data_IF_756739035060
#
_entry.id   IF_756739035060
#
_cell.length_a   1.000
_cell.length_b   1.000
_cell.length_c   1.000
_cell.angle_alpha   90.00
_cell.angle_beta   90.00
_cell.angle_gamma   90.00
#
_symmetry.space_group_name_H-M   'P 1'
#
loop_
_entity.id
_entity.type
_entity.pdbx_description
1 polymer ?
#
# COMPACT_ATOMS: atom_id res chain seq x y z
N UNK A 1 5.54 15.37 -16.06
CA UNK A 1 6.04 14.16 -15.17
C UNK A 1 7.04 14.31 -14.02
N UNK A 2 7.00 13.90 -12.85
CA UNK A 2 7.70 14.20 -11.78
C UNK A 2 9.07 13.22 -12.10
N UNK A 3 9.98 13.86 -12.28
CA UNK A 3 11.37 12.96 -12.29
C UNK A 3 11.21 12.70 -10.79
N UNK A 4 11.49 11.41 -10.18
CA UNK A 4 12.20 10.97 -9.13
C UNK A 4 13.42 10.55 -9.43
N UNK A 5 13.92 11.18 -8.21
CA UNK A 5 15.15 10.31 -7.62
C UNK A 5 14.94 9.21 -7.26
N UNK A 6 16.50 8.68 -8.06
CA UNK A 6 16.86 6.72 -7.60
C UNK A 6 16.65 6.65 -6.09
N UNK A 7 16.56 7.73 -5.12
CA UNK A 7 16.36 7.47 -3.77
C UNK A 7 14.64 7.66 -3.39
N UNK A 8 14.18 8.64 -4.27
CA UNK A 8 12.58 8.65 -3.84
C UNK A 8 12.21 6.94 -4.39
N UNK A 9 12.42 6.84 -5.47
CA UNK A 9 12.42 5.72 -6.19
C UNK A 9 12.24 4.66 -5.08
N UNK A 10 13.46 4.59 -4.54
CA UNK A 10 13.75 3.22 -3.53
C UNK A 10 12.64 3.45 -2.61
N UNK A 11 12.43 4.71 -2.08
CA UNK A 11 11.82 4.80 -0.76
C UNK A 11 9.62 4.41 -1.04
N UNK A 12 9.60 4.98 -2.09
CA UNK A 12 8.44 5.12 -3.08
C UNK A 12 7.91 3.60 -2.98
N UNK A 13 9.13 2.40 -3.47
CA UNK A 13 9.75 0.94 -3.25
C UNK A 13 8.90 0.08 -1.67
N UNK A 14 9.44 1.01 -0.93
CA UNK A 14 9.53 0.59 0.63
C UNK A 14 8.42 0.95 0.89
N UNK A 15 7.90 2.13 0.83
CA UNK A 15 6.68 2.61 1.04
C UNK A 15 5.15 1.49 0.71
N UNK A 16 5.56 1.35 -0.75
CA UNK A 16 4.35 0.52 -0.81
C UNK A 16 4.58 -1.04 -0.83
N UNK A 17 5.39 -1.86 -0.04
CA UNK A 17 5.77 -2.90 0.22
C UNK A 17 5.01 -2.58 2.33
N UNK A 18 5.34 -1.55 2.61
CA UNK A 18 4.20 -1.84 3.97
C UNK A 18 2.69 -1.96 3.29
N UNK A 19 2.29 -3.12 4.43
CA UNK A 19 1.11 -2.77 4.60
C UNK A 19 -0.16 -2.01 5.14
N UNK A 20 1.22 -0.98 5.70
CA UNK A 20 0.34 -0.31 6.95
C UNK A 20 0.49 1.14 5.89
N UNK A 21 0.92 1.37 4.64
CA UNK A 21 0.74 2.82 4.44
C UNK A 21 -0.11 3.02 3.15
N UNK A 22 -1.62 3.79 3.41
CA UNK A 22 -2.21 3.79 2.04
C UNK A 22 -1.57 4.34 1.06
N UNK A 23 -2.03 4.08 -0.34
CA UNK A 23 -1.73 4.97 -1.36
C UNK A 23 -1.64 6.21 -1.15
N UNK A 24 -2.93 6.77 -0.73
CA UNK A 24 -3.10 8.33 -0.41
C UNK A 24 -1.61 8.94 0.27
N UNK A 25 -1.21 8.15 0.99
CA UNK A 25 0.21 8.99 1.89
C UNK A 25 1.47 9.35 0.52
N UNK A 26 1.29 8.00 -0.17
CA UNK A 26 2.42 7.93 -1.62
C UNK A 26 1.65 9.08 -2.19
N UNK A 27 0.73 9.47 -2.66
CA UNK A 27 0.04 10.08 -3.05
C UNK A 27 1.31 12.04 -2.70
N UNK A 28 0.22 11.90 -1.55
CA UNK A 28 0.72 12.91 -0.52
C UNK A 28 1.59 13.60 -0.86
N UNK A 29 2.96 12.65 -0.42
CA UNK A 29 4.39 12.80 -0.94
C UNK A 29 5.23 13.26 -1.58
N UNK A 30 4.90 12.13 -2.88
CA UNK A 30 5.07 12.08 -3.84
C UNK A 30 4.50 12.44 -5.12
N UNK A 31 3.54 12.75 -5.44
CA UNK A 31 2.35 13.09 -6.07
C UNK A 31 2.05 11.88 -7.05
N UNK A 32 2.46 10.41 -6.85
CA UNK A 32 1.77 8.94 -6.91
C UNK A 32 0.59 8.79 -6.51
N UNK A 33 -0.15 8.36 -7.54
CA UNK A 33 -1.54 7.87 -7.15
C UNK A 33 -1.43 6.28 -7.36
N UNK A 34 -2.20 5.88 -6.90
CA UNK A 34 -2.04 4.30 -7.29
C UNK A 34 -1.51 3.52 -8.52
N UNK A 35 -2.49 4.11 -9.88
CA UNK A 35 -1.99 3.35 -10.57
C UNK A 35 -0.37 3.93 -11.44
N UNK A 36 0.01 4.80 -10.80
CA UNK A 36 1.68 5.51 -10.77
C UNK A 36 2.38 4.34 -10.33
N UNK A 37 2.00 4.06 -8.95
CA UNK A 37 2.86 3.14 -8.02
C UNK A 37 2.29 1.56 -8.87
N UNK A 38 1.64 1.13 -8.61
CA UNK A 38 1.19 0.03 -9.33
C UNK A 38 2.71 -0.08 -11.30
N UNK A 39 2.55 0.91 -11.72
CA UNK A 39 2.88 1.13 -13.12
C UNK A 39 4.69 0.78 -12.51
N UNK A 40 5.22 1.78 -11.30
CA UNK A 40 6.20 1.30 -10.74
C UNK A 40 6.48 0.37 -10.24
N UNK A 41 6.01 0.04 -9.32
CA UNK A 41 6.61 -1.83 -9.19
C UNK A 41 6.56 -2.48 -10.17
N UNK A 42 5.47 -2.58 -11.04
CA UNK A 42 5.91 -3.35 -12.12
C UNK A 42 6.92 -3.74 -12.98
N UNK A 43 7.79 -2.09 -13.18
CA UNK A 43 8.66 -2.09 -13.82
C UNK A 43 10.20 -2.76 -12.64
N UNK A 44 9.99 -2.16 -11.64
CA UNK A 44 11.10 -2.24 -10.76
C UNK A 44 10.85 -4.44 -9.82
N UNK A 45 10.37 -4.89 -10.40
CA UNK A 45 10.27 -6.06 -9.41
C UNK A 45 10.10 -7.14 -10.61
N UNK A 46 10.45 -8.32 -10.08
CA UNK A 46 10.43 -9.40 -10.96
C UNK A 46 9.09 -9.51 -11.04
N UNK A 47 8.44 -10.42 -12.24
CA UNK A 47 6.98 -10.77 -12.53
C UNK A 47 6.55 -11.34 -11.01
N UNK A 48 6.99 -12.21 -10.84
CA UNK A 48 6.40 -13.31 -9.50
C UNK A 48 6.73 -12.39 -7.94
N UNK A 49 7.57 -11.68 -7.81
CA UNK A 49 7.23 -10.29 -6.63
C UNK A 49 6.35 -9.78 -6.87
N UNK A 50 6.06 -9.24 -7.95
CA UNK A 50 4.99 -8.13 -8.31
C UNK A 50 3.68 -8.73 -8.29
N UNK A 51 3.63 -10.21 -8.79
CA UNK A 51 1.97 -10.70 -8.70
C UNK A 51 1.87 -11.41 -6.72
N UNK A 52 3.01 -11.50 -6.13
CA UNK A 52 2.49 -11.89 -4.70
C UNK A 52 2.57 -10.65 -4.15
N UNK A 53 3.08 -9.67 -4.41
CA UNK A 53 2.69 -8.27 -3.69
C UNK A 53 0.98 -7.87 -4.46
N UNK A 54 0.97 -7.44 -5.42
CA UNK A 54 -0.36 -7.61 -6.14
C UNK A 54 -1.40 -8.53 -5.67
N UNK A 55 -0.81 -9.11 -4.95
CA UNK A 55 -2.57 -10.01 -4.58
C UNK A 55 -2.31 -9.55 -3.13
N UNK A 56 -1.17 -9.55 -2.37
CA UNK A 56 -1.33 -8.59 -0.98
C UNK A 56 -2.16 -6.89 -0.94
N UNK A 57 -1.97 -6.41 -2.29
CA UNK A 57 -2.39 -4.90 -2.10
C UNK A 57 -4.18 -5.05 -3.00
N UNK A 58 -4.53 -5.97 -3.56
CA UNK A 58 -5.37 -5.92 -4.37
C UNK A 58 -6.79 -6.56 -3.81
N UNK A 59 -6.55 -7.41 -2.06
CA UNK A 59 -7.86 -7.73 -1.28
C UNK A 59 -8.07 -6.94 -0.40
N UNK A 60 -7.58 -5.60 -0.21
CA UNK A 60 -7.97 -4.83 1.14
C UNK A 60 -9.62 -3.95 0.75
N UNK A 61 -10.57 -4.69 0.63
CA UNK A 61 -12.05 -3.83 0.32
C UNK A 61 -11.83 -3.02 1.48
N UNK A 62 -10.98 -2.66 2.89
CA UNK A 62 -11.44 -2.22 3.66
C UNK A 62 -10.20 -0.76 3.51
N UNK A 63 -9.46 -0.56 2.61
CA UNK A 63 -8.75 0.20 2.59
C UNK A 63 -8.91 1.52 2.61
N UNK A 64 -10.04 1.87 2.30
CA UNK A 64 -10.59 3.28 2.70
C UNK A 64 -11.27 3.83 3.79
N UNK A 65 -10.48 4.61 4.21
CA UNK A 65 -11.19 5.52 5.52
C UNK A 65 -12.45 5.64 5.45
N UNK A 66 -13.12 5.83 4.50
CA UNK A 66 -14.38 6.25 4.28
C UNK A 66 -15.15 5.23 4.45
N UNK A 67 -14.79 3.86 4.68
CA UNK A 67 -15.81 2.76 4.89
C UNK A 67 -15.50 2.40 6.55
N UNK A 68 -14.75 3.03 7.39
CA UNK A 68 -14.16 2.63 8.42
C UNK A 68 -15.55 3.23 9.87
N UNK A 69 -16.19 2.48 10.40
CA UNK A 69 -17.33 3.47 11.07
C UNK A 69 -16.65 3.57 12.29
N UNK A 70 -16.98 5.08 12.48
CA UNK A 70 -15.93 5.52 13.77
C UNK A 70 -16.28 4.93 14.82
N UNK A 71 -17.22 3.84 15.18
CA UNK A 71 -17.01 3.08 16.40
C UNK A 71 -15.93 2.27 16.76
N UNK A 72 -15.64 1.66 15.48
CA UNK A 72 -14.76 0.74 15.71
C UNK A 72 -12.98 0.95 15.70
N UNK A 73 -13.23 1.11 16.87
CA UNK A 73 -11.51 1.83 17.80
C UNK A 73 -11.28 0.12 18.34
N UNK A 74 -11.22 -0.90 17.30
CA UNK A 74 -10.65 -2.62 17.79
C UNK A 74 -8.90 -2.72 16.98
N UNK A 75 -8.48 -2.38 17.94
CA UNK A 75 -7.15 -2.96 17.80
C UNK A 75 -6.68 -4.01 17.64
N UNK A 76 -7.64 -5.17 17.67
CA UNK A 76 -7.85 -6.88 17.74
C UNK A 76 -9.20 -7.49 17.24
N UNK A 77 -9.08 -8.81 16.78
CA UNK A 77 -9.52 -9.70 16.89
C UNK A 77 -10.30 -10.10 17.50
N UNK A 78 -12.12 -10.12 17.84
CA UNK A 78 -12.44 -10.81 18.95
C UNK A 78 -12.28 -12.44 19.36
N UNK A 79 -11.59 -13.00 18.43
CA UNK A 79 -11.36 -14.31 18.57
C UNK A 79 -10.01 -14.69 18.68
N UNK A 80 -9.46 -13.57 19.20
CA UNK A 80 -7.90 -13.73 19.15
C UNK A 80 -7.39 -14.07 20.51
N UNK A 81 -8.53 -14.11 21.64
CA UNK A 81 -7.81 -14.66 22.86
C UNK A 81 -8.16 -16.15 22.92
N UNK A 82 -6.57 -17.04 22.90
CA UNK A 82 -6.65 -18.72 22.85
C UNK A 82 -7.47 -18.93 24.30
N UNK A 83 -7.61 -20.15 24.54
CA UNK A 83 -7.92 -20.91 25.18
C UNK A 83 -6.59 -21.95 25.40
#
# INVERSE_FOLDING_TARGET
MKRLSPADTSRVIEMAWEDRTPFEAIEALYGLNEAAVIRLMRRQLKPGSFRLWRARVSGRKTKHGALRDPAVSRGYCPTQYKR
#
